data_IF_589229414207
#
_entry.id   IF_589229414207
#
_cell.length_a   1.000
_cell.length_b   1.000
_cell.length_c   1.000
_cell.angle_alpha   90.00
_cell.angle_beta   90.00
_cell.angle_gamma   90.00
#
_symmetry.space_group_name_H-M   'P 1'
#
loop_
_entity.id
_entity.type
_entity.pdbx_description
1 polymer ?
#
# COMPACT_ATOMS: atom_id res chain seq x y z
N UNK A 1 8.61 -11.12 -9.42
CA UNK A 1 8.97 -11.78 -7.98
C UNK A 1 7.89 -11.44 -7.44
N UNK A 2 6.69 -10.87 -6.58
CA UNK A 2 5.93 -11.08 -5.85
C UNK A 2 4.52 -11.46 -6.47
N UNK A 3 4.11 -11.37 -7.82
CA UNK A 3 3.03 -11.46 -8.75
C UNK A 3 3.35 -13.20 -9.43
N UNK A 4 4.53 -13.26 -9.75
CA UNK A 4 4.60 -15.00 -9.81
C UNK A 4 4.55 -15.94 -8.67
N UNK A 5 4.84 -15.47 -7.29
CA UNK A 5 4.43 -16.14 -6.38
C UNK A 5 2.64 -16.03 -5.62
N UNK A 6 2.19 -15.09 -6.54
CA UNK A 6 1.06 -15.50 -5.79
C UNK A 6 0.05 -16.13 -7.46
N UNK A 7 0.69 -16.59 -8.08
CA UNK A 7 0.35 -16.82 -9.45
C UNK A 7 -0.68 -18.44 -8.84
N UNK A 8 -0.16 -19.33 -8.27
CA UNK A 8 -0.16 -20.82 -7.21
C UNK A 8 -1.53 -20.13 -6.19
N UNK A 9 -1.57 -19.03 -5.46
CA UNK A 9 -2.17 -18.99 -4.38
C UNK A 9 -3.84 -19.60 -4.46
N UNK A 10 -4.39 -20.78 -3.65
CA UNK A 10 -5.85 -20.49 -3.96
C UNK A 10 -6.47 -20.35 -2.43
N UNK A 11 -8.00 -19.98 -1.89
CA UNK A 11 -8.71 -19.90 -1.02
C UNK A 11 -9.93 -21.48 -1.17
N UNK A 12 -9.63 -21.95 0.13
CA UNK A 12 -11.03 -22.45 0.08
C UNK A 12 -12.27 -22.00 0.72
N UNK A 13 -13.81 -22.26 0.04
CA UNK A 13 -14.81 -21.43 1.10
C UNK A 13 -15.48 -22.24 0.82
N UNK A 14 -16.24 -23.01 1.54
CA UNK A 14 -17.13 -23.96 2.29
C UNK A 14 -18.54 -23.44 2.24
N UNK A 15 -19.36 -22.47 1.34
CA UNK A 15 -20.86 -22.52 1.67
C UNK A 15 -21.82 -23.24 1.59
N UNK A 16 -22.69 -23.14 2.34
CA UNK A 16 -23.83 -24.14 2.23
C UNK A 16 -23.16 -26.18 2.45
N UNK A 17 -22.40 -26.13 2.91
CA UNK A 17 -21.23 -27.68 2.98
C UNK A 17 -20.71 -28.08 1.84
N UNK A 18 -21.04 -26.78 0.23
CA UNK A 18 -20.04 -27.15 -0.60
C UNK A 18 -18.71 -26.22 -0.60
N UNK A 19 -17.40 -27.25 -1.14
CA UNK A 19 -16.22 -26.53 -1.09
C UNK A 19 -16.02 -26.13 -2.35
N UNK A 20 -15.61 -24.78 -2.61
CA UNK A 20 -15.54 -24.00 -3.76
C UNK A 20 -13.75 -23.26 -3.59
N UNK A 21 -12.95 -23.43 -4.52
CA UNK A 21 -11.96 -23.22 -4.68
C UNK A 21 -11.22 -21.90 -5.31
N UNK A 22 -11.30 -21.09 -4.64
CA UNK A 22 -10.84 -19.72 -5.78
C UNK A 22 -9.33 -19.40 -5.63
N UNK A 23 -9.00 -18.79 -7.26
CA UNK A 23 -7.72 -18.71 -7.38
C UNK A 23 -7.29 -17.14 -7.13
N UNK A 24 -6.72 -16.74 -5.84
CA UNK A 24 -6.46 -15.34 -5.70
C UNK A 24 -5.29 -14.64 -6.72
N UNK A 25 -6.02 -13.76 -6.83
CA UNK A 25 -4.96 -12.93 -8.15
C UNK A 25 -4.55 -11.88 -7.20
N UNK A 26 -4.84 -11.04 -6.25
CA UNK A 26 -4.22 -9.83 -5.46
C UNK A 26 -4.69 -10.08 -4.02
N UNK A 27 -3.39 -9.37 -3.00
CA UNK A 27 -4.18 -9.34 -1.72
C UNK A 27 -3.50 -10.54 -1.18
N UNK A 28 -3.21 -10.14 0.52
CA UNK A 28 -2.18 -10.56 1.34
C UNK A 28 -3.61 -11.51 2.42
N UNK A 29 -2.99 -12.67 3.03
CA UNK A 29 -4.02 -13.50 3.53
C UNK A 29 -4.07 -12.55 5.06
N UNK A 30 -5.62 -12.41 5.85
CA UNK A 30 -5.84 -11.94 6.78
C UNK A 30 -5.43 -12.95 7.83
N UNK A 31 -4.79 -12.37 8.78
CA UNK A 31 -4.66 -13.37 10.23
C UNK A 31 -2.88 -14.34 9.90
N UNK A 32 -2.21 -13.84 8.55
CA UNK A 32 -0.85 -14.51 8.60
C UNK A 32 0.02 -13.64 9.36
N UNK A 33 1.44 -14.59 9.38
CA UNK A 33 2.15 -13.26 10.34
C UNK A 33 3.27 -12.55 9.01
N UNK A 34 3.14 -12.94 8.30
CA UNK A 34 4.17 -12.75 6.93
C UNK A 34 3.52 -11.36 6.23
N UNK A 35 2.16 -11.65 6.28
CA UNK A 35 0.86 -10.89 5.44
C UNK A 35 1.43 -9.44 5.66
N UNK A 36 1.74 -8.83 7.31
CA UNK A 36 1.69 -7.67 7.54
C UNK A 36 2.93 -6.64 6.85
N UNK A 37 3.80 -7.43 6.91
CA UNK A 37 5.23 -7.26 6.32
C UNK A 37 5.44 -7.02 4.91
N UNK A 38 4.78 -7.82 4.12
CA UNK A 38 4.45 -8.04 2.70
C UNK A 38 3.60 -6.54 2.21
N UNK A 39 2.73 -6.53 3.29
CA UNK A 39 1.83 -5.00 2.93
C UNK A 39 2.08 -3.91 3.04
N UNK A 40 3.15 -3.87 4.30
CA UNK A 40 3.83 -2.57 4.45
C UNK A 40 5.09 -2.28 3.41
N UNK A 41 5.61 -3.65 3.23
CA UNK A 41 6.65 -3.94 1.88
C UNK A 41 6.18 -3.21 0.79
N UNK A 42 4.90 -3.36 0.19
CA UNK A 42 4.60 -2.76 -1.52
C UNK A 42 4.21 -1.55 -1.02
N UNK A 43 3.89 -0.56 0.21
CA UNK A 43 3.26 0.59 0.89
C UNK A 43 4.63 1.14 0.51
N UNK A 44 5.50 0.78 1.43
CA UNK A 44 7.21 1.40 0.61
C UNK A 44 7.44 1.35 -0.44
N UNK A 45 7.20 0.70 -1.10
CA UNK A 45 8.02 0.46 -2.53
C UNK A 45 6.70 1.73 -3.67
N UNK A 46 5.65 1.83 -3.42
CA UNK A 46 5.03 2.79 -3.94
C UNK A 46 5.67 4.50 -3.34
N UNK A 47 5.61 4.06 -1.64
CA UNK A 47 5.95 5.71 -1.02
C UNK A 47 7.32 6.40 -1.58
N UNK A 48 8.35 4.90 -1.78
CA UNK A 48 9.70 5.63 -2.46
C UNK A 48 10.26 6.08 -3.86
N UNK A 49 9.04 6.32 -4.90
CA UNK A 49 8.97 6.99 -5.82
C UNK A 49 8.02 7.90 -5.60
N UNK A 50 8.04 8.54 -5.14
CA UNK A 50 6.78 9.35 -4.85
C UNK A 50 8.19 10.85 -4.66
N UNK A 51 7.71 11.75 -5.48
CA UNK A 51 8.86 13.31 -5.04
C UNK A 51 8.97 14.13 -4.28
N UNK A 52 8.65 14.27 -3.18
CA UNK A 52 8.33 14.64 -1.74
C UNK A 52 9.57 15.51 -1.30
N UNK A 53 11.10 15.88 -1.75
CA UNK A 53 11.87 15.83 -1.11
C UNK A 53 11.71 17.89 -0.55
N UNK A 54 10.66 18.54 -1.55
CA UNK A 54 10.10 19.60 -1.27
C UNK A 54 9.23 19.98 -0.42
N UNK A 55 8.08 18.82 -0.33
CA UNK A 55 7.05 18.76 0.21
C UNK A 55 6.94 19.00 1.95
N UNK A 56 5.85 19.06 2.54
CA UNK A 56 5.78 18.82 4.28
C UNK A 56 6.21 19.81 5.05
N UNK A 57 6.42 19.34 6.32
CA UNK A 57 6.89 20.38 7.48
C UNK A 57 8.55 19.96 7.98
N UNK A 58 9.25 21.68 7.54
CA UNK A 58 10.45 21.37 7.74
C UNK A 58 10.63 20.92 9.40
N UNK A 59 11.61 19.88 9.64
CA UNK A 59 11.62 19.81 11.38
C UNK A 59 13.24 19.28 11.17
N UNK A 60 14.13 19.73 11.99
CA UNK A 60 15.21 19.88 12.17
C UNK A 60 16.10 19.90 11.23
N UNK A 61 15.90 20.57 9.61
CA UNK A 61 16.41 20.81 8.70
C UNK A 61 16.09 19.71 7.34
N UNK A 62 15.36 18.73 7.70
CA UNK A 62 14.64 17.67 7.20
C UNK A 62 12.90 18.07 7.02
N UNK A 63 12.88 17.46 5.86
CA UNK A 63 11.12 17.57 5.73
C UNK A 63 10.62 16.61 5.91
N UNK A 64 9.52 16.49 7.02
CA UNK A 64 8.78 15.36 6.89
C UNK A 64 7.30 15.51 6.84
N UNK A 65 7.59 14.58 5.79
CA UNK A 65 6.04 14.15 4.83
C UNK A 65 4.94 13.36 4.88
N UNK A 66 5.10 12.11 5.26
CA UNK A 66 4.11 11.85 6.00
C UNK A 66 4.59 10.38 7.07
N UNK A 67 3.76 9.85 8.11
CA UNK A 67 3.95 8.89 9.26
C UNK A 67 2.75 7.38 8.53
N UNK A 68 3.37 6.52 8.92
CA UNK A 68 2.66 5.28 8.70
C UNK A 68 2.50 4.08 9.91
N UNK A 69 1.60 3.52 9.89
CA UNK A 69 1.68 2.72 10.93
C UNK A 69 0.58 1.25 9.99
N UNK A 70 0.87 -0.09 10.07
CA UNK A 70 -0.08 -1.03 9.50
C UNK A 70 -0.25 -0.51 8.46
N UNK A 71 -1.36 -0.30 7.89
CA UNK A 71 -2.67 0.22 6.69
C UNK A 71 -2.50 2.12 6.70
N UNK A 72 -2.40 2.46 7.94
CA UNK A 72 -2.67 3.81 8.22
C UNK A 72 -1.65 4.63 7.74
N UNK A 73 -2.00 5.85 6.77
CA UNK A 73 -1.30 6.65 6.68
C UNK A 73 -1.57 7.69 7.10
N UNK A 74 -1.08 8.65 7.81
CA UNK A 74 -0.54 10.29 8.19
C UNK A 74 0.04 11.19 6.75
N UNK A 75 -0.66 12.05 5.67
CA UNK A 75 0.20 12.61 5.69
C UNK A 75 0.17 14.30 6.09
N UNK A 76 1.65 14.71 6.04
CA UNK A 76 1.96 15.57 6.68
C UNK A 76 1.82 17.43 6.25
N UNK A 77 1.22 18.09 5.86
CA UNK A 77 1.58 19.41 5.35
C UNK A 77 1.39 20.73 5.85
N UNK A 78 1.83 21.69 5.17
CA UNK A 78 2.05 23.00 5.96
C UNK A 78 0.58 23.85 5.72
N UNK A 79 -0.50 23.69 4.21
CA UNK A 79 -1.40 24.04 4.08
C UNK A 79 -2.02 22.96 2.62
N UNK A 80 -3.18 23.06 2.38
CA UNK A 80 -4.58 22.54 1.84
C UNK A 80 -3.83 22.37 0.42
N UNK A 81 -3.07 23.32 -0.59
CA UNK A 81 -2.66 23.01 -1.58
C UNK A 81 -1.51 21.68 -1.66
N UNK A 82 -0.54 21.63 -0.84
CA UNK A 82 0.60 20.64 -0.75
C UNK A 82 -0.50 19.64 -0.12
N UNK A 83 -1.26 19.87 0.81
CA UNK A 83 -2.00 18.68 1.03
C UNK A 83 -3.04 17.85 -0.52
N UNK A 84 -3.44 18.23 -0.84
CA UNK A 84 -4.22 18.09 -2.59
C UNK A 84 -3.25 17.50 -3.43
N UNK A 85 -2.09 18.14 -3.37
CA UNK A 85 -0.86 17.85 -4.78
C UNK A 85 -0.26 16.00 -4.18
N UNK A 86 0.00 16.15 -3.06
CA UNK A 86 0.33 14.97 -2.32
C UNK A 86 -0.52 14.01 -1.96
N UNK A 87 -1.54 14.31 -1.73
CA UNK A 87 -2.84 13.29 -1.93
C UNK A 87 -3.32 12.27 -3.14
N UNK A 88 -3.38 13.43 -4.58
CA UNK A 88 -3.73 13.30 -5.72
C UNK A 88 -2.14 12.20 -6.24
N UNK A 89 -1.05 12.80 -6.03
CA UNK A 89 0.15 12.12 -6.44
C UNK A 89 0.61 10.74 -5.73
N UNK A 90 -0.61 10.19 -4.37
CA UNK A 90 -0.42 9.36 -3.63
C UNK A 90 -1.77 8.33 -4.66
N UNK A 91 -2.42 9.19 -4.44
CA UNK A 91 -3.52 8.48 -5.34
C UNK A 91 -3.11 7.93 -6.75
N UNK A 92 -2.65 8.37 -7.45
CA UNK A 92 -2.46 8.21 -9.06
C UNK A 92 -1.28 6.99 -8.63
N UNK A 93 -0.20 7.15 -7.73
CA UNK A 93 0.79 6.19 -7.50
C UNK A 93 0.14 5.23 -7.31
N UNK A 94 -1.29 4.65 -6.13
CA UNK A 94 -1.71 3.47 -5.59
C UNK A 94 -2.59 2.56 -6.67
N UNK A 95 -3.17 3.88 -7.78
CA UNK A 95 -4.18 3.24 -8.60
C UNK A 95 -2.86 2.78 -10.17
N UNK A 96 -2.04 3.01 -10.09
CA UNK A 96 -0.98 2.41 -11.00
C UNK A 96 -0.23 1.58 -11.07
N UNK A 97 0.02 1.58 -9.69
CA UNK A 97 1.02 -0.14 -8.99
C UNK A 97 -0.47 -0.96 -8.63
N UNK A 98 -1.75 -0.70 -8.30
CA UNK A 98 -2.55 -1.27 -7.96
C UNK A 98 -2.80 -2.39 -9.31
N UNK A 99 -2.41 -2.19 -10.23
CA UNK A 99 -2.46 -2.88 -11.89
C UNK A 99 -1.15 -4.02 -11.95
N UNK A 100 -0.23 -3.72 -11.55
CA UNK A 100 1.00 -4.17 -11.49
C UNK A 100 1.22 -4.82 -10.37
N UNK A 101 0.95 -4.99 -9.23
CA UNK A 101 0.99 -5.90 -7.94
C UNK A 101 0.24 -7.36 -8.20
#
# INVERSE_FOLDING_TARGET
MLRELCDSFTTRISPFYKEVIVNVKRGVRQGDTISPKLFSAALENILRHLEWEDLGVKVDGCFLHHLRFADDIVLITPNIEQAERMLAEFDSACGTNAGRV
#
